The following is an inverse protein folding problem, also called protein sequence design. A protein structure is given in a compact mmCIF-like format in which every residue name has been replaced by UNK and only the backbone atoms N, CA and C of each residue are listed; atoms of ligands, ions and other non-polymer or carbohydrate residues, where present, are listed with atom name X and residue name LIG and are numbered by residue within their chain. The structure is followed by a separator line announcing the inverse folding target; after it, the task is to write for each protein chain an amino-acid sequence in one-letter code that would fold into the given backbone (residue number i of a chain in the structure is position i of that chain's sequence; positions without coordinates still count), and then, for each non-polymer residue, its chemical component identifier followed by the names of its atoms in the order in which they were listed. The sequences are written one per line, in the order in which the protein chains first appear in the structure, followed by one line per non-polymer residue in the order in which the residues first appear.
data_IF_878574349285
#
_entry.id   IF_878574349285
#
_cell.length_a   1.000
_cell.length_b   1.000
_cell.length_c   1.000
_cell.angle_alpha   90.00
_cell.angle_beta   90.00
_cell.angle_gamma   90.00
#
_symmetry.space_group_name_H-M   'P 1'
#
loop_
_entity.id
_entity.type
_entity.pdbx_description
1 polymer ?
#
# COMPACT_ATOMS: atom_id res chain seq x y z
N UNK A 1 -14.90 6.11 -12.81
CA UNK A 1 -14.11 4.77 -12.15
C UNK A 1 -12.86 5.32 -11.51
N UNK A 2 -11.80 5.65 -11.76
CA UNK A 2 -11.09 6.36 -11.33
C UNK A 2 -11.42 7.33 -9.68
N UNK A 3 -12.53 8.04 -10.29
CA UNK A 3 -13.37 9.29 -9.51
C UNK A 3 -13.69 8.49 -7.97
N UNK A 4 -14.25 7.31 -8.38
CA UNK A 4 -15.21 6.91 -7.41
C UNK A 4 -14.28 5.89 -6.89
N UNK A 5 -12.96 5.30 -7.11
CA UNK A 5 -11.76 4.63 -6.48
C UNK A 5 -11.37 5.60 -5.68
N UNK A 6 -10.99 6.29 -6.05
CA UNK A 6 -10.62 7.67 -5.34
C UNK A 6 -11.16 7.90 -4.12
N UNK A 7 -13.05 8.53 -4.02
CA UNK A 7 -13.63 8.89 -2.95
C UNK A 7 -13.34 7.05 -1.84
N UNK A 8 -13.53 6.01 -2.69
CA UNK A 8 -13.54 5.38 -1.49
C UNK A 8 -12.42 4.87 -0.92
N UNK A 9 -10.75 5.21 -1.19
CA UNK A 9 -9.67 5.00 -0.59
C UNK A 9 -9.83 6.23 0.08
N UNK A 10 -9.80 7.73 -0.38
CA UNK A 10 -10.05 8.83 0.86
C UNK A 10 -10.75 7.96 2.14
N UNK A 11 -11.88 7.83 1.92
CA UNK A 11 -13.25 7.54 2.89
C UNK A 11 -12.21 6.59 4.21
N UNK A 12 -11.52 5.65 3.47
CA UNK A 12 -10.64 4.60 4.16
C UNK A 12 -9.52 5.12 4.87
N UNK A 13 -8.69 6.42 3.73
CA UNK A 13 -7.84 7.36 4.86
C UNK A 13 -8.53 7.71 5.61
N UNK A 14 -9.38 8.76 5.57
CA UNK A 14 -10.24 9.71 6.64
C UNK A 14 -10.68 8.83 7.87
N UNK A 15 -11.07 7.61 7.57
CA UNK A 15 -11.97 6.76 8.82
C UNK A 15 -10.80 6.44 9.74
N UNK A 16 -10.01 5.77 8.95
CA UNK A 16 -8.53 5.86 9.66
C UNK A 16 -8.04 6.35 10.42
N UNK A 17 -7.71 7.65 10.02
CA UNK A 17 -6.88 9.19 10.61
C UNK A 17 -7.95 9.26 11.93
N UNK A 18 -9.40 9.41 11.76
CA UNK A 18 -9.64 9.99 13.12
C UNK A 18 -9.59 9.28 14.45
N UNK A 19 -9.33 7.43 14.49
CA UNK A 19 -8.99 7.42 15.53
C UNK A 19 -7.08 6.50 15.71
N UNK A 20 -6.59 6.62 14.76
CA UNK A 20 -5.82 6.07 14.84
C UNK A 20 -4.64 7.23 15.07
N UNK A 21 -3.45 6.40 15.77
CA UNK A 21 -1.99 7.06 16.61
C UNK A 21 -1.11 7.03 15.33
N UNK A 22 0.05 8.58 15.09
CA UNK A 22 0.62 8.30 13.98
C UNK A 22 2.28 8.17 14.19
N UNK A 23 2.92 7.43 13.30
CA UNK A 23 4.15 7.75 13.84
C UNK A 23 5.36 8.15 12.76
N UNK A 24 6.56 8.08 12.44
CA UNK A 24 7.43 8.24 11.31
C UNK A 24 7.40 6.91 11.05
N UNK A 25 6.81 7.03 9.59
CA UNK A 25 6.68 5.77 8.89
C UNK A 25 7.88 6.15 7.41
N UNK A 26 8.27 4.96 6.89
CA UNK A 26 9.22 4.91 5.59
C UNK A 26 8.32 5.93 4.24
N UNK A 27 7.05 5.51 4.26
CA UNK A 27 6.97 5.83 3.14
C UNK A 27 6.94 5.04 1.78
N UNK A 28 7.49 4.69 1.96
CA UNK A 28 8.20 3.40 0.59
C UNK A 28 8.90 2.30 1.20
N UNK A 29 8.25 1.70 2.11
CA UNK A 29 9.25 0.24 2.53
C UNK A 29 8.48 -0.68 1.55
N UNK A 30 8.70 -1.13 0.16
CA UNK A 30 8.77 -2.01 -0.27
C UNK A 30 9.59 -2.82 -0.29
N UNK A 31 9.75 -4.49 -0.92
CA UNK A 31 10.62 -5.15 -0.98
C UNK A 31 12.09 -4.94 -1.53
N UNK A 32 11.75 -3.80 -2.82
CA UNK A 32 13.12 -3.62 -3.41
C UNK A 32 13.69 -2.57 -2.56
N UNK A 33 13.16 -2.02 -1.32
CA UNK A 33 13.54 -1.09 -0.52
C UNK A 33 14.71 -1.58 1.13
N UNK A 34 14.31 -3.04 0.59
CA UNK A 34 14.87 -3.66 2.10
C UNK A 34 15.74 -4.55 1.25
N UNK A 35 16.91 -4.50 2.02
CA UNK A 35 18.45 -5.47 1.45
C UNK A 35 18.24 -7.00 2.80
N UNK A 36 18.60 -7.84 2.59
CA UNK A 36 19.13 -8.76 3.21
C UNK A 36 21.09 -8.63 3.25
N UNK A 37 21.53 -8.28 4.25
CA UNK A 37 22.89 -8.66 4.35
C UNK A 37 23.01 -9.89 5.77
N UNK A 38 23.21 -11.08 5.21
CA UNK A 38 23.55 -12.38 5.95
C UNK A 38 22.04 -12.90 6.15
N UNK A 39 21.64 -12.52 8.11
CA UNK A 39 20.63 -12.63 8.70
C UNK A 39 19.75 -11.88 8.96
N UNK A 40 20.21 -10.61 8.88
CA UNK A 40 19.93 -8.79 8.73
C UNK A 40 18.93 -8.57 7.41
N UNK A 41 17.94 -7.33 7.79
CA UNK A 41 17.18 -6.44 6.93
C UNK A 41 17.41 -4.81 7.31
N UNK A 42 17.99 -4.49 6.08
CA UNK A 42 18.39 -2.45 6.41
C UNK A 42 17.32 -2.59 5.45
N UNK A 43 16.42 -1.20 5.83
CA UNK A 43 15.26 -0.44 5.15
C UNK A 43 16.42 0.77 4.60
N UNK A 44 16.20 1.40 3.16
CA UNK A 44 16.91 2.41 2.63
C UNK A 44 15.99 2.80 2.12
N UNK A 45 16.60 4.09 1.67
CA UNK A 45 15.34 4.94 0.05
C UNK A 45 14.58 6.34 1.13
N UNK A 46 14.96 6.47 2.09
CA UNK A 46 14.39 7.44 3.27
C UNK A 46 13.24 8.63 2.79
N UNK A 47 13.66 8.85 1.45
CA UNK A 47 12.44 10.56 0.79
C UNK A 47 11.37 10.42 0.72
N UNK A 48 10.58 9.29 0.98
CA UNK A 48 9.02 9.73 1.33
C UNK A 48 8.65 9.80 2.60
N UNK A 49 10.12 9.72 3.70
CA UNK A 49 9.75 9.68 5.24
C UNK A 49 8.55 10.82 6.07
N UNK A 50 7.41 10.37 6.63
CA UNK A 50 6.00 10.84 6.64
C UNK A 50 6.12 11.02 8.18
N UNK A 51 4.81 11.69 8.94
CA UNK A 51 4.03 11.17 10.32
C UNK A 51 2.82 10.68 9.25
N UNK A 52 2.62 9.48 9.60
CA UNK A 52 1.80 8.59 8.73
C UNK A 52 1.44 7.75 10.27
N UNK A 53 0.12 6.58 9.83
CA UNK A 53 -0.73 5.71 10.03
C UNK A 53 0.48 4.35 10.03
N UNK A 54 0.61 3.73 10.98
CA UNK A 54 1.52 2.51 10.90
C UNK A 54 0.47 1.59 9.94
N UNK A 55 -0.47 1.43 9.98
CA UNK A 55 -1.02 0.92 8.75
C UNK A 55 -0.80 1.34 7.55
N UNK A 56 -0.64 2.54 6.86
CA UNK A 56 -0.14 2.90 5.80
C UNK A 56 1.59 2.33 5.47
N UNK A 57 2.41 2.50 5.94
CA UNK A 57 3.46 1.96 5.83
C UNK A 57 3.27 0.27 5.85
N UNK A 58 2.68 -0.33 6.50
CA UNK A 58 2.52 -1.84 6.61
C UNK A 58 1.76 -2.48 5.02
N UNK A 59 0.84 -1.43 4.54
CA UNK A 59 0.27 -1.54 3.63
C UNK A 59 1.25 -1.51 2.22
N UNK A 60 2.36 -0.62 2.16
CA UNK A 60 3.00 -0.36 1.24
C UNK A 60 3.75 -1.37 1.43
N UNK A 61 4.67 -2.05 2.28
CA UNK A 61 5.32 -3.74 2.37
C UNK A 61 4.32 -4.67 1.97
N UNK A 62 2.88 -4.51 1.75
CA UNK A 62 2.30 -6.05 1.41
C UNK A 62 1.59 -5.32 -0.50
N UNK A 63 1.89 -4.40 -0.57
CA UNK A 63 1.16 -4.12 -1.51
C UNK A 63 1.99 -4.84 -2.72
N UNK A 64 2.91 -5.11 -3.20
CA UNK A 64 3.51 -6.28 -4.79
C UNK A 64 2.94 -7.81 -4.29
N UNK A 65 2.73 -8.11 -3.19
CA UNK A 65 2.05 -9.32 -2.62
C UNK A 65 0.11 -9.47 -2.93
N UNK A 66 -0.49 -8.04 -3.25
CA UNK A 66 -1.49 -8.45 -3.11
C UNK A 66 -2.02 -9.16 -4.20
N UNK A 67 -1.68 -9.21 -5.45
CA UNK A 67 -2.06 -10.30 -6.69
C UNK A 67 -1.86 -11.53 -6.42
N UNK A 68 -1.05 -11.80 -5.47
CA UNK A 68 -0.20 -13.42 -5.34
C UNK A 68 -1.24 -14.59 -4.85
N UNK A 69 -1.11 -15.54 -5.66
CA UNK A 69 -1.92 -16.49 -4.83
C UNK A 69 -1.52 -16.62 -3.56
N UNK A 70 -0.56 -16.38 -2.73
CA UNK A 70 -0.37 -16.44 -1.57
C UNK A 70 -0.22 -14.96 -0.94
N UNK A 71 -1.00 -14.45 -1.03
CA UNK A 71 -1.08 -12.98 -0.58
C UNK A 71 -1.49 -13.13 1.00
N UNK A 72 -2.70 -13.71 1.04
CA UNK A 72 -2.92 -14.47 2.77
C UNK A 72 -2.05 -14.91 3.19
N UNK A 73 -1.24 -15.94 2.46
CA UNK A 73 -0.10 -16.05 3.79
C UNK A 73 0.89 -15.59 3.84
N UNK A 74 1.57 -14.56 2.89
CA UNK A 74 2.26 -13.14 3.29
C UNK A 74 1.94 -12.70 4.34
N UNK A 75 0.26 -12.24 4.22
CA UNK A 75 0.27 -11.29 5.04
C UNK A 75 -0.11 -11.79 6.77
N UNK A 76 -0.32 -13.15 6.83
CA UNK A 76 -0.49 -13.77 7.95
C UNK A 76 1.41 -14.02 8.70
N UNK A 77 2.09 -14.10 7.60
CA UNK A 77 3.70 -14.49 8.08
C UNK A 77 4.30 -12.87 8.46
N UNK A 78 3.37 -11.88 7.68
CA UNK A 78 4.15 -10.60 8.05
C UNK A 78 3.98 -9.87 9.28
N UNK A 79 2.11 -10.22 9.53
CA UNK A 79 1.93 -9.91 10.92
C UNK A 79 2.03 -10.48 12.15
N UNK A 80 2.28 -11.50 11.75
CA UNK A 80 3.23 -12.54 13.44
C UNK A 80 4.21 -11.52 13.42
N UNK A 81 5.63 -11.98 12.69
CA UNK A 81 6.85 -10.72 12.79
C UNK A 81 6.36 -9.38 13.37
N UNK A 82 5.42 -8.44 12.75
CA UNK A 82 4.99 -7.06 13.23
C UNK A 82 4.64 -7.38 14.47
N UNK A 83 3.77 -8.12 15.22
CA UNK A 83 3.03 -8.99 16.20
C UNK A 83 4.09 -9.47 17.81
N UNK A 84 5.54 -9.23 17.19
CA UNK A 84 6.40 -9.41 18.19
C UNK A 84 6.44 -8.33 18.78
N UNK A 85 6.56 -7.21 18.09
CA UNK A 85 7.06 -5.97 18.74
C UNK A 85 6.29 -5.11 18.67
N UNK A 86 4.82 -5.09 18.28
CA UNK A 86 3.76 -4.20 17.98
C UNK A 86 2.49 -4.61 17.84
N UNK A 87 1.26 -4.11 18.14
CA UNK A 87 -0.22 -4.44 17.95
C UNK A 87 0.10 -4.04 16.42
N UNK A 88 -0.60 -5.56 16.07
CA UNK A 88 -1.25 -5.55 14.19
C UNK A 88 -2.11 -4.16 14.22
N UNK A 89 -1.86 -3.37 13.24
CA UNK A 89 -1.88 -2.09 12.66
C UNK A 89 -3.28 -1.65 12.01
N UNK A 90 -3.32 -2.66 11.21
CA UNK A 90 -4.62 -2.83 10.09
C UNK A 90 -6.15 -3.49 10.78
N UNK A 91 -6.96 -3.37 10.93
CA UNK A 91 -7.95 -3.56 11.37
C UNK A 91 -8.65 -4.80 10.65
N UNK A 92 -8.81 -4.55 9.79
CA UNK A 92 -9.13 -5.59 8.42
C UNK A 92 -8.79 -5.54 6.97
N UNK A 93 -9.55 -6.53 6.46
CA UNK A 93 -9.20 -6.79 4.64
C UNK A 93 -9.34 -5.38 3.83
N UNK A 94 -10.55 -4.72 4.18
CA UNK A 94 -11.31 -3.56 3.55
C UNK A 94 -10.35 -2.46 3.92
N UNK A 95 -10.35 -2.14 4.77
CA UNK A 95 -8.72 -1.23 5.00
C UNK A 95 -7.26 -1.70 4.50
N UNK A 96 -6.71 -2.81 4.32
CA UNK A 96 -5.84 -3.00 3.58
C UNK A 96 -6.11 -2.86 1.90
N UNK A 97 -7.23 -3.30 1.58
CA UNK A 97 -7.60 -3.01 0.38
C UNK A 97 -7.29 -1.26 -0.01
N UNK A 98 -8.18 -0.57 0.58
CA UNK A 98 -8.24 0.88 0.71
C UNK A 98 -7.09 1.52 0.52
N UNK A 99 -5.99 1.29 1.41
CA UNK A 99 -4.86 1.34 1.19
C UNK A 99 -3.69 1.38 0.32
N UNK A 100 -4.11 0.14 0.03
CA UNK A 100 -3.77 -0.44 -1.71
C UNK A 100 -3.94 0.44 -2.93
N UNK A 101 -5.72 0.84 -2.58
CA UNK A 101 -6.12 1.31 -3.88
C UNK A 101 -5.28 2.78 -3.42
N UNK A 102 -5.46 3.29 -2.49
CA UNK A 102 -4.76 4.75 -2.51
C UNK A 102 -3.12 5.04 -3.23
N UNK A 103 -2.39 3.93 -2.57
CA UNK A 103 -1.48 3.97 -3.12
C UNK A 103 -0.64 3.33 -4.74
N UNK A 104 -2.22 2.26 -5.20
CA UNK A 104 -1.96 2.33 -6.69
C UNK A 104 -2.65 3.73 -7.76
N UNK A 105 -3.42 4.76 -6.91
CA UNK A 105 -3.69 6.07 -7.79
C UNK A 105 -2.87 7.14 -7.48
N UNK A 106 -2.10 7.13 -6.06
CA UNK A 106 -0.32 7.56 -6.30
C UNK A 106 0.24 7.49 -7.60
N UNK A 107 0.45 5.49 -7.40
CA UNK A 107 1.54 5.39 -8.78
C UNK A 107 1.27 5.64 -9.81
N UNK A 108 -0.12 5.58 -9.90
CA UNK A 108 -0.52 6.10 -11.70
C UNK A 108 -0.63 7.13 -12.02
N UNK A 109 -1.19 8.76 -10.19
CA UNK A 109 -0.67 10.28 -10.34
C UNK A 109 0.91 10.01 -11.25
N UNK A 110 1.97 9.45 -10.48
CA UNK A 110 2.90 9.42 -10.32
C UNK A 110 3.38 9.18 -12.22
N UNK A 111 3.04 7.75 -12.29
CA UNK A 111 3.35 7.60 -14.28
C UNK A 111 3.23 8.92 -14.71
N UNK A 112 1.88 8.96 -14.79
CA UNK A 112 1.00 10.25 -16.10
C UNK A 112 1.88 11.32 -15.80
N UNK A 113 2.72 11.85 -14.98
CA UNK A 113 3.71 12.85 -14.72
C UNK A 113 4.96 12.31 -15.19
N UNK A 114 5.53 11.47 -14.94
CA UNK A 114 7.40 11.04 -15.10
C UNK A 114 7.01 10.09 -16.52
N UNK A 115 6.64 9.23 -16.46
CA UNK A 115 6.97 8.97 -17.79
C UNK A 115 6.16 9.07 -18.94
N UNK A 116 7.10 8.62 -20.08
CA UNK A 116 6.70 8.49 -21.64
C UNK A 116 5.03 8.41 -21.80
N UNK A 117 4.30 9.20 -22.99
CA UNK A 117 2.91 8.84 -22.40
C UNK A 117 2.60 7.84 -22.38
N UNK A 118 3.30 6.68 -23.62
CA UNK A 118 2.74 5.71 -24.42
C UNK A 118 2.82 4.87 -23.15
N UNK A 119 3.93 4.88 -22.30
CA UNK A 119 4.47 3.48 -21.13
C UNK A 119 3.08 4.31 -19.95
N UNK A 120 2.99 5.93 -19.82
CA UNK A 120 1.67 5.98 -18.91
C UNK A 120 0.65 5.24 -19.13
N UNK A 121 -0.04 5.14 -20.59
CA UNK A 121 -0.91 4.59 -20.56
C UNK A 121 -0.92 3.39 -20.96
N UNK A 122 0.28 2.34 -21.21
CA UNK A 122 0.33 0.88 -20.67
C UNK A 122 0.37 0.59 -19.34
N UNK A 123 1.09 1.49 -18.14
CA UNK A 123 0.99 1.35 -17.00
C UNK A 123 -0.66 1.19 -16.62
N UNK A 124 -1.14 2.63 -16.87
CA UNK A 124 -2.34 2.69 -16.56
C UNK A 124 -3.55 1.54 -16.88
N UNK A 125 -3.33 0.98 -18.33
CA UNK A 125 -4.44 0.12 -18.36
C UNK A 125 -3.69 -1.62 -17.99
N UNK A 126 -2.59 -1.62 -17.83
CA UNK A 126 -2.46 -2.84 -17.14
C UNK A 126 -2.74 -2.74 -15.65
N UNK A 127 -3.18 -1.60 -14.51
CA UNK A 127 -3.68 -1.39 -12.87
C UNK A 127 -5.06 -1.59 -13.40
N UNK A 128 -6.06 -0.75 -14.27
CA UNK A 128 -7.07 -0.77 -13.98
C UNK A 128 -8.30 -1.88 -13.91
N UNK A 129 -8.01 -2.91 -14.24
CA UNK A 129 -8.80 -3.92 -13.98
C UNK A 129 -8.70 -4.70 -12.33
N UNK A 130 -7.66 -4.17 -12.00
CA UNK A 130 -7.72 -4.37 -10.57
C UNK A 130 -8.25 -3.61 -10.03
N UNK A 131 -8.24 -1.86 -10.13
CA UNK A 131 -8.88 -1.05 -9.46
C UNK A 131 -10.56 -1.04 -9.71
N UNK A 132 -10.57 -1.61 -11.31
CA UNK A 132 -12.26 -1.58 -11.10
C UNK A 132 -13.17 -2.73 -10.07
N UNK A 133 -11.90 -4.17 -9.97
CA UNK A 133 -12.23 -5.24 -9.07
C UNK A 133 -12.83 -4.54 -7.66
N UNK A 134 -11.75 -3.39 -7.19
CA UNK A 134 -11.53 -2.87 -6.03
C UNK A 134 -13.53 -2.37 -5.60
N UNK A 135 -13.40 -1.62 -6.83
CA UNK A 135 -14.69 -0.38 -7.00
C UNK A 135 -15.94 -0.98 -6.56
N UNK A 136 -15.90 -2.35 -7.46
CA UNK A 136 -16.97 -3.60 -7.52
C UNK A 136 -17.43 -4.32 -6.30
N UNK A 137 -16.24 -4.24 -5.06
CA UNK A 137 -15.91 -5.05 -3.81
C UNK A 137 -16.51 -4.40 -2.98
N UNK A 138 -16.35 -3.33 -2.98
CA UNK A 138 -15.99 -1.93 -1.86
C UNK A 138 -16.91 -0.55 -1.74
N UNK A 139 -17.61 -0.55 -2.94
CA UNK A 139 -18.18 0.47 -3.91
C UNK A 139 -19.98 0.24 -3.84
#
# INVERSE_FOLDING_TARGET
MIARATDLAMDVILRSWAGGDTQVVHGDLHEWNVHVVGSRLFAFDFEDVMLALPAQDVSISLYSSRLKASHHEIVKAFRRGYEEIAPWPVADEAQLAGFHAARQIMLMNYAARTLPLKEAEEYIDRVMPWLETYVRTYG
#
